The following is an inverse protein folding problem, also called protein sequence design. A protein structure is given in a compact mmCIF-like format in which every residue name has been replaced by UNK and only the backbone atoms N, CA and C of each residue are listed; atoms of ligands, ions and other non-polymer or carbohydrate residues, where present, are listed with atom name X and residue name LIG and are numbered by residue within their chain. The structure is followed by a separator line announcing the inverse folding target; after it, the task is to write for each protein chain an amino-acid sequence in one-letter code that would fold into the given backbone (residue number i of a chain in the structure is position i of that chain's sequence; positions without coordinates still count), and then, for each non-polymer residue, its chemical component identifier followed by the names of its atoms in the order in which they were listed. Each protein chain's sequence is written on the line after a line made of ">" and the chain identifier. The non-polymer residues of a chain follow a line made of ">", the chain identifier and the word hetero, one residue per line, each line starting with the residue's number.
data_IF_277825536822
#
_entry.id   IF_277825536822
#
_cell.length_a   1.000
_cell.length_b   1.000
_cell.length_c   1.000
_cell.angle_alpha   90.00
_cell.angle_beta   90.00
_cell.angle_gamma   90.00
#
_symmetry.space_group_name_H-M   'P 1'
#
loop_
_entity.id
_entity.type
_entity.pdbx_description
1 polymer ?
#
# COMPACT_ATOMS: atom_id res chain seq x y z
N UNK A 1 -25.36 15.04 -20.66
CA UNK A 1 -24.77 13.14 -19.57
C UNK A 1 -23.24 13.12 -19.02
N UNK A 2 -22.25 13.04 -20.22
CA UNK A 2 -21.01 12.85 -19.87
C UNK A 2 -20.97 13.94 -19.14
N UNK A 3 -20.84 15.07 -19.61
CA UNK A 3 -20.83 17.16 -18.87
C UNK A 3 -21.19 16.72 -17.02
N UNK A 4 -22.46 15.93 -16.60
CA UNK A 4 -22.73 15.52 -15.52
C UNK A 4 -22.07 14.72 -14.50
N UNK A 5 -21.41 13.32 -15.33
CA UNK A 5 -20.96 12.31 -14.33
C UNK A 5 -19.63 12.71 -14.29
N UNK A 6 -18.76 13.79 -15.10
CA UNK A 6 -17.49 14.46 -14.29
C UNK A 6 -17.48 15.34 -13.64
N UNK A 7 -18.90 16.23 -13.51
CA UNK A 7 -19.06 16.54 -12.49
C UNK A 7 -19.59 15.99 -11.51
N UNK A 8 -19.77 14.72 -10.85
CA UNK A 8 -19.97 14.23 -10.20
C UNK A 8 -18.70 13.68 -9.65
N UNK A 9 -17.77 12.91 -10.28
CA UNK A 9 -16.28 12.26 -10.27
C UNK A 9 -15.81 13.44 -9.32
N UNK A 10 -15.75 14.16 -10.19
CA UNK A 10 -14.80 15.77 -9.36
C UNK A 10 -15.11 16.10 -7.93
N UNK A 11 -16.21 16.31 -7.83
CA UNK A 11 -17.18 16.68 -6.36
C UNK A 11 -16.83 15.58 -5.91
N UNK A 12 -16.93 14.28 -5.63
CA UNK A 12 -16.75 13.06 -5.56
C UNK A 12 -15.19 12.87 -5.23
N UNK A 13 -14.24 13.15 -5.65
CA UNK A 13 -12.99 13.87 -5.04
C UNK A 13 -13.03 14.64 -4.50
N UNK A 14 -13.39 16.02 -4.62
CA UNK A 14 -13.03 17.43 -3.83
C UNK A 14 -13.31 17.10 -2.19
N UNK A 15 -14.60 16.07 -2.00
CA UNK A 15 -15.03 15.77 -0.65
C UNK A 15 -14.09 14.41 0.17
N UNK A 16 -13.19 13.91 -0.58
CA UNK A 16 -12.92 12.63 -0.56
C UNK A 16 -13.59 11.67 -0.22
N UNK A 17 -14.39 11.63 -0.69
CA UNK A 17 -15.47 10.73 -0.68
C UNK A 17 -14.93 9.00 -1.71
N UNK A 18 -14.95 7.88 -0.55
CA UNK A 18 -14.91 6.62 -0.91
C UNK A 18 -15.46 5.70 -1.36
N UNK A 19 -16.77 6.54 -2.35
CA UNK A 19 -17.85 5.48 -3.10
C UNK A 19 -17.06 4.37 -3.74
N UNK A 20 -17.59 2.75 -3.74
CA UNK A 20 -17.35 1.83 -4.65
C UNK A 20 -17.45 2.27 -5.95
N UNK A 21 -18.21 2.89 -6.63
CA UNK A 21 -18.53 3.45 -8.11
C UNK A 21 -17.10 4.42 -8.45
N UNK A 22 -16.96 5.27 -7.44
CA UNK A 22 -15.77 6.59 -7.97
C UNK A 22 -14.44 5.30 -7.54
N UNK A 23 -14.45 4.50 -6.77
CA UNK A 23 -12.86 3.61 -6.49
C UNK A 23 -13.02 2.65 -7.70
N UNK A 24 -14.06 2.05 -8.37
CA UNK A 24 -13.90 1.10 -9.52
C UNK A 24 -13.62 2.00 -11.02
N UNK A 25 -14.52 3.35 -10.91
CA UNK A 25 -13.62 4.07 -12.16
C UNK A 25 -12.43 4.65 -12.34
N UNK A 26 -11.46 5.10 -10.77
CA UNK A 26 -9.98 4.91 -10.62
C UNK A 26 -9.50 3.94 -11.13
N UNK A 27 -9.78 2.55 -10.28
CA UNK A 27 -9.09 1.40 -10.90
C UNK A 27 -8.86 1.00 -12.12
N UNK A 28 -10.39 1.75 -13.18
CA UNK A 28 -9.69 1.06 -14.25
C UNK A 28 -9.24 2.06 -15.34
N UNK A 29 -8.84 3.65 -14.69
CA UNK A 29 -8.05 4.39 -15.04
C UNK A 29 -6.71 4.10 -15.20
N UNK A 30 -6.43 4.08 -13.75
CA UNK A 30 -4.95 3.40 -13.46
C UNK A 30 -4.60 2.23 -13.96
N UNK A 31 -5.29 1.64 -14.19
CA UNK A 31 -5.08 0.53 -14.80
C UNK A 31 -4.80 0.68 -16.20
N UNK A 32 -5.16 1.47 -16.94
CA UNK A 32 -5.03 2.28 -18.24
C UNK A 32 -3.95 2.79 -18.44
N UNK A 33 -3.85 3.62 -17.20
CA UNK A 33 -2.33 4.52 -17.44
C UNK A 33 -1.00 3.54 -17.06
N UNK A 34 -0.94 2.32 -16.38
CA UNK A 34 0.10 1.84 -15.71
C UNK A 34 0.50 0.85 -17.11
N UNK A 35 -0.54 0.34 -17.85
CA UNK A 35 -0.71 -0.29 -19.13
C UNK A 35 -0.31 0.12 -20.25
N UNK A 36 -0.74 1.89 -20.52
CA UNK A 36 -0.07 2.15 -21.69
C UNK A 36 1.80 2.92 -21.07
N UNK A 37 2.40 2.79 -19.68
CA UNK A 37 3.64 3.51 -19.70
C UNK A 37 2.73 5.00 -19.29
N UNK A 38 1.58 5.70 -19.62
CA UNK A 38 1.60 7.25 -19.12
C UNK A 38 2.22 7.15 -17.77
N UNK A 39 2.10 6.02 -16.54
CA UNK A 39 2.56 6.79 -15.45
C UNK A 39 3.39 5.44 -14.80
N UNK A 40 3.99 5.83 -14.09
CA UNK A 40 5.08 4.39 -13.52
C UNK A 40 4.82 4.87 -11.57
N UNK A 41 5.30 3.06 -11.25
CA UNK A 41 4.91 3.47 -9.82
C UNK A 41 6.52 3.87 -9.64
N UNK A 42 6.61 5.23 -8.87
CA UNK A 42 7.72 5.44 -8.33
C UNK A 42 8.70 4.99 -7.12
N UNK A 43 9.61 4.62 -7.18
CA UNK A 43 10.46 3.64 -6.13
C UNK A 43 11.35 4.20 -5.42
N UNK A 44 11.59 4.50 -4.33
CA UNK A 44 13.17 5.30 -3.81
C UNK A 44 14.32 4.04 -3.75
N UNK A 45 15.60 4.86 -4.62
CA UNK A 45 16.74 3.39 -4.98
C UNK A 45 16.88 2.78 -4.31
N UNK A 46 16.87 3.15 -2.75
CA UNK A 46 17.09 2.14 -1.81
C UNK A 46 16.10 0.91 -1.41
N UNK A 47 14.98 0.87 -1.85
CA UNK A 47 13.93 0.31 -1.32
C UNK A 47 13.93 -1.18 -2.19
N UNK A 48 14.17 -1.00 -3.34
CA UNK A 48 14.57 -2.77 -4.32
C UNK A 48 15.63 -3.53 -3.45
N UNK A 49 16.83 -3.07 -3.52
CA UNK A 49 17.84 -3.41 -2.76
C UNK A 49 18.08 -3.76 -1.85
N UNK A 50 17.28 -3.13 -0.65
CA UNK A 50 16.84 -3.35 0.68
C UNK A 50 16.31 -4.68 0.67
N UNK A 51 14.91 -4.50 0.11
CA UNK A 51 13.96 -5.84 0.05
C UNK A 51 14.53 -7.39 -0.65
N UNK A 52 15.87 -7.11 -1.44
CA UNK A 52 16.24 -8.64 -2.53
C UNK A 52 17.00 -9.16 -1.02
N UNK A 53 17.89 -8.20 -0.55
CA UNK A 53 19.20 -8.52 0.65
C UNK A 53 17.85 -9.43 1.82
N UNK A 54 16.60 -8.85 2.06
CA UNK A 54 16.30 -9.53 2.98
C UNK A 54 15.16 -10.71 2.81
N UNK A 55 15.19 -10.43 1.47
CA UNK A 55 14.32 -12.17 0.84
C UNK A 55 15.73 -12.93 0.63
N UNK A 56 17.08 -12.55 0.84
CA UNK A 56 18.29 -13.71 0.68
C UNK A 56 18.56 -13.95 1.67
N UNK A 57 18.45 -13.19 2.96
CA UNK A 57 18.13 -13.64 4.54
C UNK A 57 17.01 -14.32 4.49
N UNK A 58 16.32 -14.51 4.09
CA UNK A 58 15.31 -15.39 4.91
C UNK A 58 13.95 -14.90 4.85
N UNK A 59 13.95 -13.47 4.92
CA UNK A 59 12.23 -12.58 5.40
C UNK A 59 11.45 -12.77 4.38
N UNK A 60 10.01 -12.41 4.66
CA UNK A 60 8.57 -12.22 4.06
C UNK A 60 8.61 -10.80 3.99
N UNK A 61 8.21 -10.29 3.01
CA UNK A 61 7.82 -9.33 2.84
C UNK A 61 6.26 -8.64 2.28
N UNK A 62 5.61 -8.15 3.28
CA UNK A 62 4.37 -7.70 2.87
C UNK A 62 4.44 -6.18 2.64
N UNK A 63 3.20 -5.65 2.06
CA UNK A 63 2.41 -4.15 1.68
C UNK A 63 1.17 -4.29 2.38
N UNK A 64 1.12 -3.16 3.68
CA UNK A 64 0.01 -2.57 3.91
C UNK A 64 -0.44 -1.16 4.01
N UNK A 65 -1.32 -0.95 3.11
CA UNK A 65 -2.03 0.58 2.82
C UNK A 65 -3.26 1.02 2.77
N UNK A 66 -3.80 2.17 2.83
CA UNK A 66 -4.97 2.39 2.49
C UNK A 66 -5.43 2.23 1.16
N UNK A 67 -4.52 2.27 0.17
CA UNK A 67 -4.93 2.14 -1.62
C UNK A 67 -4.96 0.53 -1.26
N UNK A 68 -6.11 0.08 -2.57
CA UNK A 68 -6.77 -0.96 -2.91
C UNK A 68 -5.55 -2.51 -3.27
N UNK A 69 -5.62 -3.98 -2.67
CA UNK A 69 -4.50 -4.24 -3.04
C UNK A 69 -4.41 -4.51 -4.98
N UNK A 70 -5.81 -4.03 -5.74
CA UNK A 70 -5.61 -3.96 -6.79
C UNK A 70 -4.68 -2.53 -7.04
N UNK A 71 -4.64 -1.76 -6.67
CA UNK A 71 -3.78 -0.77 -6.86
C UNK A 71 -2.29 -0.57 -6.62
N UNK A 72 -2.14 -1.40 -5.46
CA UNK A 72 -0.56 -1.66 -4.76
C UNK A 72 -0.22 -2.73 -6.26
N UNK A 73 -0.34 -3.50 -6.47
CA UNK A 73 -0.07 -4.41 -7.32
C UNK A 73 -0.39 -3.61 -8.96
N UNK A 74 -0.79 -2.76 -9.28
CA UNK A 74 -0.64 -2.14 -10.41
C UNK A 74 1.00 -0.96 -10.10
N UNK A 75 0.75 -0.41 -8.96
CA UNK A 75 1.92 0.21 -9.01
C UNK A 75 3.39 -0.20 -8.90
N UNK A 76 3.15 -1.67 -7.86
CA UNK A 76 4.84 -2.37 -7.81
C UNK A 76 4.93 -3.04 -9.66
N UNK A 77 4.27 -3.90 -10.00
CA UNK A 77 3.85 -4.06 -11.65
C UNK A 77 4.42 -3.42 -12.78
N UNK A 78 4.54 -1.97 -12.56
CA UNK A 78 4.96 -0.75 -13.63
C UNK A 78 5.37 -0.06 -12.68
N UNK A 79 6.00 -0.37 -12.00
CA UNK A 79 7.71 0.79 -11.51
C UNK A 79 8.53 1.28 -12.04
N UNK A 80 9.30 1.93 -11.53
CA UNK A 80 10.56 2.74 -12.08
C UNK A 80 11.34 1.22 -12.00
N UNK A 81 11.66 0.30 -11.24
CA UNK A 81 12.62 -0.24 -11.15
C UNK A 81 12.00 -2.27 -12.07
N UNK A 82 10.74 -1.47 -13.33
CA UNK A 82 10.25 -2.67 -13.52
C UNK A 82 8.96 -3.17 -13.00
N UNK A 83 8.82 -4.69 -13.21
CA UNK A 83 7.72 -5.19 -12.38
C UNK A 83 8.38 -5.90 -11.04
N UNK A 84 7.93 -5.29 -9.94
CA UNK A 84 8.81 -5.92 -8.67
C UNK A 84 8.18 -7.26 -7.90
N UNK A 85 6.68 -7.54 -8.58
CA UNK A 85 5.74 -7.94 -7.26
C UNK A 85 6.16 -9.32 -6.87
N UNK A 86 7.35 -9.87 -7.64
CA UNK A 86 7.94 -11.48 -7.30
C UNK A 86 8.78 -10.32 -5.64
N UNK A 87 8.73 -9.36 -5.15
CA UNK A 87 9.56 -9.29 -4.19
C UNK A 87 8.99 -9.14 -2.99
N UNK A 88 7.06 -9.44 -3.27
CA UNK A 88 6.49 -9.28 -2.17
C UNK A 88 5.65 -10.15 -1.99
N UNK A 89 5.62 -11.12 -0.63
CA UNK A 89 5.03 -12.46 -0.19
C UNK A 89 3.32 -11.82 0.06
N UNK A 90 2.50 -10.65 -0.30
CA UNK A 90 1.33 -10.40 -0.20
C UNK A 90 1.36 -9.05 0.26
N UNK A 91 -0.16 -8.63 0.21
CA UNK A 91 -0.85 -7.69 0.14
C UNK A 91 -1.85 -7.31 1.32
N UNK A 92 -1.88 -6.11 2.05
CA UNK A 92 -3.22 -5.90 2.65
C UNK A 92 -3.39 -4.43 2.20
N UNK A 93 -4.94 -4.34 2.45
CA UNK A 93 -5.59 -2.72 2.50
C UNK A 93 -6.63 -2.73 3.82
N UNK A 94 -7.50 -1.68 3.53
CA UNK A 94 -8.50 -1.00 4.65
C UNK A 94 -9.47 -2.11 4.93
N UNK A 95 -9.50 -3.19 4.05
CA UNK A 95 -10.64 -4.87 3.95
C UNK A 95 -9.70 -5.31 5.48
N UNK A 96 -8.69 -5.71 5.76
CA UNK A 96 -8.43 -6.01 7.17
C UNK A 96 -8.04 -5.48 8.13
N UNK A 97 -8.55 -3.85 8.20
CA UNK A 97 -8.74 -3.06 8.82
C UNK A 97 -7.97 -1.53 8.95
N UNK A 98 -8.38 -0.40 9.78
CA UNK A 98 -7.51 0.72 9.67
C UNK A 98 -6.23 1.05 10.15
N UNK A 99 -4.80 1.95 9.53
CA UNK A 99 -3.86 1.54 9.59
C UNK A 99 -3.65 2.04 11.33
N UNK A 100 -4.61 2.95 11.57
CA UNK A 100 -4.48 3.72 13.29
C UNK A 100 -5.28 2.73 14.05
N UNK A 101 -5.49 1.24 14.17
CA UNK A 101 -5.63 0.62 14.82
C UNK A 101 -5.24 -0.67 15.25
N UNK A 102 -4.62 -0.78 16.84
CA UNK A 102 -3.90 -2.22 16.89
C UNK A 102 -4.42 -3.33 16.30
N UNK A 103 -5.57 -3.53 16.10
CA UNK A 103 -6.27 -4.74 15.55
C UNK A 103 -6.22 -5.24 14.39
N UNK A 104 -6.00 -4.10 13.31
CA UNK A 104 -5.25 -4.28 12.34
C UNK A 104 -3.86 -5.00 11.94
N UNK A 105 -3.04 -4.75 12.88
CA UNK A 105 -1.84 -5.64 13.05
C UNK A 105 -2.18 -6.78 13.67
N UNK A 106 -2.80 -7.07 13.95
CA UNK A 106 -3.02 -8.67 15.16
C UNK A 106 -3.75 -9.41 13.60
N UNK A 107 -4.31 -8.68 13.31
CA UNK A 107 -5.19 -9.66 11.79
C UNK A 107 -3.95 -10.07 10.69
N UNK A 108 -3.37 -8.69 10.50
CA UNK A 108 -2.61 -9.11 9.58
C UNK A 108 -1.00 -10.17 10.21
N UNK A 109 -0.70 -10.42 11.29
CA UNK A 109 0.23 -10.98 11.91
C UNK A 109 -0.35 -12.10 11.33
N UNK A 110 -1.87 -13.08 12.29
CA UNK A 110 -2.61 -14.09 12.21
C UNK A 110 -3.00 -14.42 10.72
N UNK A 111 -2.77 -13.25 9.36
CA UNK A 111 -3.29 -13.55 8.28
C UNK A 111 -1.87 -13.99 7.64
N UNK A 112 -0.78 -13.44 8.11
CA UNK A 112 0.90 -13.92 8.09
C UNK A 112 1.12 -15.56 8.42
N UNK A 113 0.27 -15.59 9.27
CA UNK A 113 0.54 -17.09 10.37
C UNK A 113 1.84 -16.86 11.14
N UNK A 114 1.92 -15.68 11.95
CA UNK A 114 3.35 -15.59 13.02
C UNK A 114 2.39 -14.49 13.82
N UNK A 115 3.72 -14.75 15.10
CA UNK A 115 3.05 -13.91 15.84
C UNK A 115 3.38 -12.14 15.48
N UNK A 116 2.97 -11.24 16.39
CA UNK A 116 2.87 -9.35 16.42
C UNK A 116 4.63 -9.63 16.28
N UNK A 117 5.09 -10.04 17.46
CA UNK A 117 6.45 -9.41 17.48
C UNK A 117 7.42 -10.17 16.42
N UNK A 118 7.50 -11.18 15.44
CA UNK A 118 7.99 -11.51 14.37
C UNK A 118 7.63 -10.45 13.46
N UNK A 119 6.83 -9.45 13.53
CA UNK A 119 6.71 -8.04 12.39
C UNK A 119 7.88 -6.88 12.38
N UNK A 120 8.33 -6.80 11.66
CA UNK A 120 8.99 -5.47 11.98
C UNK A 120 8.13 -4.23 10.99
N UNK A 121 7.53 -3.20 11.08
CA UNK A 121 6.26 -2.66 10.65
C UNK A 121 7.22 -0.86 10.27
N UNK A 122 7.58 -0.65 8.86
CA UNK A 122 8.40 0.47 8.12
C UNK A 122 6.77 1.25 7.48
N UNK A 123 6.99 2.62 8.77
CA UNK A 123 6.14 3.61 8.26
C UNK A 123 6.76 5.19 8.48
N UNK A 124 5.91 5.71 7.56
CA UNK A 124 6.55 7.75 8.01
C UNK A 124 5.58 8.28 9.06
N UNK A 125 4.35 7.44 9.24
CA UNK A 125 2.96 8.02 9.76
C UNK A 125 3.25 7.71 10.93
N UNK A 126 3.88 8.77 12.37
CA UNK A 126 3.66 8.28 13.90
C UNK A 126 2.72 7.46 14.39
N UNK A 127 1.16 7.79 13.83
CA UNK A 127 -0.03 6.87 14.44
C UNK A 127 -0.47 6.23 14.20
N UNK A 128 0.48 5.78 12.77
CA UNK A 128 0.20 4.26 12.39
C UNK A 128 1.20 3.00 13.12
N UNK A 129 2.08 3.93 13.52
CA UNK A 129 3.57 3.62 14.29
C UNK A 129 3.14 3.49 15.79
N UNK A 130 2.37 4.12 16.33
CA UNK A 130 2.22 3.98 17.98
C UNK A 130 0.64 2.61 18.16
N UNK A 131 0.27 2.57 16.63
CA UNK A 131 -1.09 1.43 16.91
C UNK A 131 -0.67 -0.67 16.42
N UNK A 132 0.66 0.39 15.75
CA UNK A 132 1.65 -0.90 16.05
C UNK A 132 2.11 -1.49 17.00
N UNK A 133 2.68 -0.95 17.72
CA UNK A 133 3.58 -1.33 18.93
C UNK A 133 2.38 -1.38 20.09
N UNK A 134 1.22 -0.56 20.02
CA UNK A 134 0.56 -1.62 20.90
C UNK A 134 -0.39 -2.64 20.45
N UNK A 135 -0.19 -3.31 19.69
CA UNK A 135 -0.25 -4.39 18.81
C UNK A 135 1.14 -5.65 19.18
N UNK A 136 1.79 -5.41 20.17
CA UNK A 136 3.62 -5.96 20.18
C UNK A 136 4.08 -6.16 18.49
N UNK A 137 3.85 -5.06 17.44
CA UNK A 137 5.03 -5.38 16.37
C UNK A 137 5.66 -4.51 16.63
N UNK A 138 7.11 -4.96 16.36
CA UNK A 138 8.10 -4.14 15.69
C UNK A 138 7.70 -2.59 15.11
N UNK A 139 8.61 -1.59 15.16
CA UNK A 139 8.42 -0.73 14.40
C UNK A 139 9.49 0.31 14.25
N UNK A 140 9.73 1.08 12.80
CA UNK A 140 10.89 2.10 12.13
C UNK A 140 10.17 3.04 11.75
N UNK A 141 10.38 4.16 12.13
CA UNK A 141 9.37 5.54 11.69
C UNK A 141 10.35 5.44 10.41
N UNK A 142 9.90 5.96 8.82
CA UNK A 142 10.96 6.28 7.83
C UNK A 142 10.43 7.39 7.32
N UNK A 143 12.01 8.11 7.09
CA UNK A 143 11.85 9.91 6.79
C UNK A 143 12.35 9.77 5.18
N UNK A 144 11.55 10.25 4.81
CA UNK A 144 11.26 10.26 3.14
C UNK A 144 11.77 12.03 3.06
N UNK A 145 12.43 12.58 1.85
CA UNK A 145 12.07 13.64 1.32
C UNK A 145 10.75 13.88 0.99
N UNK A 146 10.32 15.30 1.34
CA UNK A 146 8.64 15.92 0.46
C UNK A 146 9.30 16.09 -0.93
N UNK A 147 8.10 14.95 -1.67
CA UNK A 147 8.39 15.21 -3.11
C UNK A 147 7.33 16.64 -3.82
#
# INVERSE_FOLDING_TARGET
>A
VIRAVVDNVHWQMALDRKTTALKQLQGHMWRAAYATGLVKGEIFEDVVPAIRKWREAGMKVYIYSSGSVEAQKLLFGYSTEGDILELFDGHFDTKIGPKVESESYRRIAASIGCDTNNILFLTDVPREANAAEEADTHVAVVIRPDL
#
